data_IF_099094888829
#
_entry.id   IF_099094888829
#
_cell.length_a   1.000
_cell.length_b   1.000
_cell.length_c   1.000
_cell.angle_alpha   90.00
_cell.angle_beta   90.00
_cell.angle_gamma   90.00
#
_symmetry.space_group_name_H-M   'P 1'
#
loop_
_entity.id
_entity.type
_entity.pdbx_description
1 polymer ?
#
# COMPACT_ATOMS: atom_id res chain seq x y z
N UNK A 1 71.37 23.76 -10.91
CA UNK A 1 70.14 23.78 -10.09
C UNK A 1 69.57 25.26 -10.53
N UNK A 2 68.68 24.65 -11.96
CA UNK A 2 68.07 26.16 -12.76
C UNK A 2 67.61 25.57 -14.04
N UNK A 3 66.86 23.72 -13.55
CA UNK A 3 66.10 23.16 -14.64
C UNK A 3 64.92 22.32 -14.13
N UNK A 4 64.54 22.95 -12.73
CA UNK A 4 63.54 22.08 -11.93
C UNK A 4 62.42 23.22 -12.17
N UNK A 5 62.69 24.19 -12.01
CA UNK A 5 61.17 25.21 -12.34
C UNK A 5 60.50 25.61 -13.46
N UNK A 6 61.48 25.80 -14.71
CA UNK A 6 60.09 25.91 -15.76
C UNK A 6 59.61 24.67 -16.21
N UNK A 7 59.02 23.59 -15.81
CA UNK A 7 57.81 22.61 -16.09
C UNK A 7 56.59 22.68 -14.81
N UNK A 8 56.58 23.86 -14.21
CA UNK A 8 55.37 24.00 -13.50
C UNK A 8 54.20 24.74 -13.74
N UNK A 9 54.16 25.27 -14.74
CA UNK A 9 53.30 26.28 -15.69
C UNK A 9 52.95 26.40 -16.70
N UNK A 10 52.95 25.20 -17.46
CA UNK A 10 52.02 24.61 -18.91
C UNK A 10 51.35 23.56 -18.51
N UNK A 11 50.85 23.21 -17.54
CA UNK A 11 50.13 21.69 -17.23
C UNK A 11 48.74 22.16 -16.22
N UNK A 12 47.98 23.80 -16.62
CA UNK A 12 47.10 23.76 -16.23
C UNK A 12 45.91 24.53 -17.16
N UNK A 13 44.97 23.64 -17.90
CA UNK A 13 43.77 23.65 -18.34
C UNK A 13 43.67 22.13 -18.59
N UNK A 14 41.93 21.92 -18.40
CA UNK A 14 41.54 20.67 -18.29
C UNK A 14 41.61 19.64 -17.93
N UNK A 15 41.10 19.00 -16.51
CA UNK A 15 40.36 17.53 -16.02
C UNK A 15 39.11 18.09 -15.32
N UNK A 16 38.15 18.04 -15.95
CA UNK A 16 36.83 17.67 -15.35
C UNK A 16 36.77 16.32 -15.57
N UNK A 17 35.38 16.06 -14.26
CA UNK A 17 34.51 15.03 -14.17
C UNK A 17 34.74 13.47 -13.96
N UNK A 18 34.99 13.22 -12.88
CA UNK A 18 34.62 11.50 -12.75
C UNK A 18 33.86 11.09 -12.94
N UNK A 19 32.80 10.28 -13.39
CA UNK A 19 32.18 9.75 -13.44
C UNK A 19 32.30 8.03 -13.42
N UNK A 20 31.09 8.13 -12.47
CA UNK A 20 30.68 6.31 -11.98
C UNK A 20 30.29 5.53 -13.09
N UNK A 21 30.50 4.62 -13.08
CA UNK A 21 29.93 3.40 -13.91
C UNK A 21 28.81 2.61 -13.92
N UNK A 22 27.45 2.72 -14.02
CA UNK A 22 26.29 2.38 -14.19
C UNK A 22 26.34 1.19 -14.95
N UNK A 23 26.03 0.12 -13.85
CA UNK A 23 26.47 -1.41 -14.52
C UNK A 23 24.56 -1.74 -14.47
N UNK A 24 24.93 -1.77 -15.93
CA UNK A 24 23.08 -2.42 -16.52
C UNK A 24 23.84 -4.05 -16.39
N UNK A 25 22.91 -5.01 -16.59
CA UNK A 25 22.49 -6.18 -16.11
C UNK A 25 22.78 -6.86 -18.32
N UNK A 26 23.34 -7.36 -18.59
CA UNK A 26 24.25 -8.58 -19.60
C UNK A 26 22.76 -9.01 -19.78
N UNK A 27 21.76 -9.58 -21.32
CA UNK A 27 21.36 -11.08 -21.89
C UNK A 27 20.44 -10.79 -22.87
N UNK A 28 21.19 -9.90 -24.21
CA UNK A 28 20.47 -10.45 -25.14
C UNK A 28 21.13 -10.16 -26.23
N UNK A 29 21.66 -11.40 -26.59
CA UNK A 29 22.67 -11.30 -28.05
C UNK A 29 21.54 -12.26 -28.58
N UNK A 30 21.66 -11.87 -29.76
CA UNK A 30 21.06 -13.01 -30.89
C UNK A 30 21.58 -11.90 -32.38
N UNK A 31 21.85 -12.51 -33.33
CA UNK A 31 23.41 -12.53 -34.31
C UNK A 31 22.92 -11.28 -35.02
N UNK A 32 23.83 -10.61 -35.54
CA UNK A 32 23.74 -9.57 -36.61
C UNK A 32 23.46 -10.81 -38.12
N UNK A 33 22.43 -10.06 -38.83
CA UNK A 33 22.52 -10.09 -40.59
C UNK A 33 22.90 -8.46 -40.80
N UNK A 34 23.85 -7.91 -41.28
CA UNK A 34 24.21 -6.64 -42.07
C UNK A 34 23.46 -6.70 -43.43
N UNK A 35 22.33 -5.77 -43.85
CA UNK A 35 23.40 -4.65 -45.07
C UNK A 35 22.00 -3.72 -45.19
N UNK A 36 22.40 -2.32 -45.53
CA UNK A 36 22.18 -1.27 -46.64
C UNK A 36 21.21 -0.54 -45.51
N UNK A 37 20.76 1.02 -45.54
CA UNK A 37 21.35 2.37 -46.39
C UNK A 37 20.44 2.68 -46.56
N UNK A 38 20.03 4.45 -46.02
CA UNK A 38 19.66 5.35 -46.54
C UNK A 38 18.13 5.81 -46.15
N UNK A 39 18.40 7.23 -45.67
CA UNK A 39 17.18 8.42 -46.22
C UNK A 39 16.03 8.32 -45.37
N UNK A 40 15.79 9.51 -44.57
CA UNK A 40 15.32 11.04 -43.86
C UNK A 40 13.81 10.78 -44.86
N UNK A 41 12.38 10.93 -44.00
CA UNK A 41 11.89 12.52 -43.97
C UNK A 41 10.90 11.99 -42.89
N UNK A 42 10.54 13.55 -42.33
CA UNK A 42 9.54 13.84 -40.79
C UNK A 42 8.25 13.31 -41.60
N UNK A 43 7.72 12.99 -40.34
CA UNK A 43 6.57 13.45 -40.17
C UNK A 43 4.96 12.67 -38.93
N UNK A 44 4.76 13.24 -38.19
CA UNK A 44 4.28 12.40 -37.05
C UNK A 44 3.00 11.41 -38.19
N UNK A 45 3.13 10.28 -37.26
CA UNK A 45 2.76 8.88 -37.29
C UNK A 45 2.00 7.86 -36.19
N UNK A 46 0.73 8.31 -35.38
CA UNK A 46 0.24 6.88 -34.95
C UNK A 46 1.39 5.82 -34.34
N UNK A 47 1.17 5.71 -33.03
CA UNK A 47 1.05 4.82 -32.80
C UNK A 47 0.91 3.01 -33.21
N UNK A 48 1.68 3.00 -34.28
CA UNK A 48 0.84 0.80 -34.27
C UNK A 48 1.41 0.02 -33.54
N UNK A 49 0.86 -1.04 -33.01
CA UNK A 49 1.54 -2.12 -32.60
C UNK A 49 2.20 -2.81 -33.10
N UNK A 50 3.40 -3.24 -32.39
CA UNK A 50 4.45 -3.66 -32.51
C UNK A 50 4.57 -5.45 -32.69
N UNK A 51 4.20 -5.84 -33.69
CA UNK A 51 3.32 -7.09 -33.68
C UNK A 51 5.14 -8.08 -33.71
N UNK A 52 4.88 -9.46 -32.58
CA UNK A 52 6.22 -10.22 -32.43
C UNK A 52 5.40 -11.33 -33.12
N UNK A 53 6.43 -11.99 -33.90
CA UNK A 53 5.99 -12.89 -34.82
C UNK A 53 6.36 -14.63 -33.96
N UNK A 54 4.73 -15.05 -33.85
CA UNK A 54 4.33 -15.66 -32.77
C UNK A 54 2.95 -15.44 -32.74
N UNK A 55 1.93 -16.35 -33.18
CA UNK A 55 0.53 -16.09 -33.20
C UNK A 55 -0.16 -16.14 -32.08
N UNK A 56 -0.06 -15.60 -31.20
CA UNK A 56 -1.07 -14.97 -29.94
C UNK A 56 -0.86 -13.38 -29.52
N UNK A 57 -2.11 -12.59 -30.39
CA UNK A 57 -2.25 -11.15 -30.45
C UNK A 57 -2.21 -10.91 -28.62
N UNK A 58 -1.42 -9.94 -28.35
CA UNK A 58 -1.56 -9.14 -27.07
C UNK A 58 -3.49 -8.64 -26.65
N UNK A 59 -3.85 -9.30 -26.48
CA UNK A 59 -5.71 -9.08 -26.16
C UNK A 59 -5.51 -7.72 -25.38
N UNK A 60 -5.97 -6.51 -25.70
CA UNK A 60 -5.70 -5.42 -24.74
C UNK A 60 -7.05 -5.35 -24.37
N UNK A 61 -7.40 -5.10 -23.08
CA UNK A 61 -8.57 -5.01 -22.38
C UNK A 61 -9.03 -3.30 -22.54
N UNK A 62 -9.94 -3.31 -23.58
CA UNK A 62 -10.62 -2.40 -24.13
C UNK A 62 -11.46 -1.65 -22.95
N UNK A 63 -11.42 -0.42 -22.79
CA UNK A 63 -11.92 0.47 -21.99
C UNK A 63 -11.81 0.01 -20.43
N UNK A 64 -10.42 -0.58 -20.71
CA UNK A 64 -9.88 -1.02 -18.51
C UNK A 64 -11.35 -1.32 -17.93
N UNK A 65 -11.97 -2.17 -18.53
CA UNK A 65 -12.86 -3.21 -17.93
C UNK A 65 -12.60 -3.56 -16.91
N UNK A 66 -11.59 -4.70 -16.79
CA UNK A 66 -10.79 -5.30 -15.79
C UNK A 66 -10.50 -4.30 -14.47
N UNK A 67 -9.67 -3.44 -15.01
CA UNK A 67 -9.37 -2.44 -14.18
C UNK A 67 -10.59 -1.96 -13.29
N UNK A 68 -11.74 -1.04 -13.99
CA UNK A 68 -12.95 -0.97 -13.00
C UNK A 68 -13.69 -2.10 -12.50
N UNK A 69 -13.22 -3.29 -12.80
CA UNK A 69 -14.25 -4.09 -11.75
C UNK A 69 -13.17 -4.44 -11.02
N UNK A 70 -11.43 -4.63 -10.84
CA UNK A 70 -10.52 -4.58 -9.62
C UNK A 70 -10.96 -3.31 -8.53
N UNK A 71 -11.55 -2.43 -8.83
CA UNK A 71 -11.48 -0.87 -8.02
C UNK A 71 -13.12 -0.92 -7.37
N UNK A 72 -14.22 -1.48 -8.18
CA UNK A 72 -15.21 -1.75 -7.60
C UNK A 72 -15.22 -2.64 -6.83
N UNK A 73 -14.75 -3.87 -6.84
CA UNK A 73 -14.28 -4.94 -5.38
C UNK A 73 -13.25 -3.75 -4.37
N UNK A 74 -12.14 -3.55 -4.64
CA UNK A 74 -11.88 -2.60 -3.82
C UNK A 74 -12.74 -1.40 -2.98
N UNK A 75 -13.64 -0.55 -3.75
CA UNK A 75 -14.96 -0.17 -2.96
C UNK A 75 -16.03 -0.71 -2.18
N UNK A 76 -16.04 -2.17 -2.80
CA UNK A 76 -17.07 -3.12 -2.00
C UNK A 76 -16.23 -4.18 -1.03
N UNK A 77 -14.60 -4.16 -0.44
CA UNK A 77 -14.20 -4.32 0.63
C UNK A 77 -14.50 -3.42 1.62
N UNK A 78 -14.00 -1.96 1.39
CA UNK A 78 -14.03 -0.68 2.12
C UNK A 78 -15.03 -0.12 2.60
N UNK A 79 -16.28 -0.72 1.87
CA UNK A 79 -17.68 -0.01 2.22
C UNK A 79 -18.35 -0.24 3.69
N UNK A 80 -18.25 -1.87 3.78
CA UNK A 80 -18.47 -2.46 4.97
C UNK A 80 -17.69 -2.25 6.29
N UNK A 81 -16.50 -1.90 6.22
CA UNK A 81 -15.27 -1.74 6.93
C UNK A 81 -15.79 -0.19 7.64
N UNK A 82 -15.72 0.71 6.62
CA UNK A 82 -16.26 1.98 6.69
C UNK A 82 -17.07 2.24 7.38
N UNK A 83 -18.30 1.41 7.22
CA UNK A 83 -20.16 1.07 7.96
C UNK A 83 -19.87 0.54 9.42
N UNK A 84 -19.12 -0.19 9.92
CA UNK A 84 -18.78 -0.13 10.76
C UNK A 84 -18.21 0.29 11.65
N UNK A 85 -16.91 1.28 11.23
CA UNK A 85 -16.23 2.12 12.08
C UNK A 85 -17.12 3.34 12.46
N UNK A 86 -18.25 4.05 11.13
CA UNK A 86 -18.63 5.33 11.30
C UNK A 86 -20.80 4.91 12.07
N UNK A 87 -20.46 3.81 12.33
CA UNK A 87 -21.83 3.26 13.05
C UNK A 87 -22.12 3.58 14.32
N UNK A 88 -20.69 4.70 14.79
CA UNK A 88 -20.79 4.92 15.71
C UNK A 88 -22.03 5.83 16.56
N UNK A 89 -22.19 5.10 18.06
CA UNK A 89 -23.56 5.68 18.50
C UNK A 89 -24.38 7.01 18.54
N UNK A 90 -23.30 7.71 18.98
CA UNK A 90 -23.98 9.36 18.75
C UNK A 90 -23.87 10.07 17.26
N UNK A 91 -23.32 9.67 16.49
CA UNK A 91 -23.69 10.36 15.17
C UNK A 91 -24.98 10.15 14.83
N UNK A 92 -24.97 9.15 14.46
CA UNK A 92 -26.62 8.25 13.38
C UNK A 92 -27.68 8.31 14.42
N UNK A 93 -27.48 7.94 15.78
CA UNK A 93 -28.38 7.55 16.78
C UNK A 93 -29.15 8.88 17.18
N UNK A 94 -27.88 9.95 17.77
CA UNK A 94 -28.47 11.42 18.61
C UNK A 94 -28.57 12.04 17.82
N UNK A 95 -28.07 12.50 16.36
CA UNK A 95 -28.08 13.66 15.60
C UNK A 95 -28.75 12.96 14.07
N UNK A 96 -28.43 12.28 13.20
CA UNK A 96 -28.98 12.05 11.91
C UNK A 96 -30.37 11.67 12.21
N UNK A 97 -30.82 10.30 12.85
CA UNK A 97 -31.85 9.62 12.91
C UNK A 97 -32.99 10.06 14.24
N UNK A 98 -32.13 11.39 14.77
CA UNK A 98 -33.16 11.78 15.64
C UNK A 98 -34.08 13.09 14.99
N UNK A 99 -33.53 13.62 14.10
CA UNK A 99 -34.04 14.79 13.25
C UNK A 99 -35.10 14.38 12.31
N UNK A 100 -35.46 13.58 11.70
CA UNK A 100 -36.86 13.11 10.89
C UNK A 100 -36.58 11.78 10.20
N UNK A 101 -36.10 10.97 10.26
CA UNK A 101 -35.60 9.44 9.68
C UNK A 101 -35.52 8.54 10.90
N UNK A 102 -36.80 7.77 11.16
CA UNK A 102 -36.20 6.68 12.20
C UNK A 102 -35.14 5.93 12.09
N UNK A 103 -34.88 5.54 13.26
CA UNK A 103 -33.74 4.59 12.92
C UNK A 103 -33.61 3.78 12.37
N UNK A 104 -34.85 3.20 11.84
CA UNK A 104 -35.30 1.37 11.48
C UNK A 104 -35.20 2.11 9.69
N UNK A 105 -35.22 3.24 9.11
CA UNK A 105 -35.48 3.48 7.91
C UNK A 105 -33.51 4.01 7.27
N UNK A 106 -32.93 4.43 8.65
CA UNK A 106 -31.10 4.84 8.02
C UNK A 106 -30.60 3.23 8.00
N UNK A 107 -31.06 2.35 8.95
CA UNK A 107 -30.31 1.04 9.05
C UNK A 107 -30.64 0.50 7.98
N UNK A 108 -31.73 0.47 7.51
CA UNK A 108 -32.43 -0.21 6.08
C UNK A 108 -31.30 0.54 5.06
N UNK A 109 -31.51 1.83 4.60
CA UNK A 109 -30.35 2.22 3.72
C UNK A 109 -28.81 1.80 3.92
N UNK A 110 -28.52 1.76 5.18
CA UNK A 110 -27.19 1.38 4.89
C UNK A 110 -26.74 -0.19 4.86
N UNK A 111 -27.73 -1.26 5.48
CA UNK A 111 -27.79 -2.38 5.33
C UNK A 111 -28.14 -2.57 3.62
N UNK A 112 -29.01 -1.94 2.99
CA UNK A 112 -29.42 -1.77 1.98
C UNK A 112 -28.49 -1.78 0.69
N UNK A 113 -27.90 -0.58 0.97
CA UNK A 113 -26.90 -0.23 -0.24
C UNK A 113 -25.27 -1.05 -0.02
N UNK A 114 -24.51 -1.51 1.37
CA UNK A 114 -23.97 -2.66 1.59
C UNK A 114 -24.67 -3.97 0.72
N UNK A 115 -25.91 -4.38 0.79
CA UNK A 115 -26.51 -5.10 0.00
C UNK A 115 -25.84 -5.33 -1.72
N UNK A 116 -26.34 -4.17 -1.99
CA UNK A 116 -26.20 -3.21 -3.28
C UNK A 116 -25.01 -3.62 -4.71
N UNK A 117 -23.58 -3.19 -3.10
CA UNK A 117 -22.43 -3.66 -3.40
C UNK A 117 -22.21 -4.57 -3.80
N UNK A 118 -22.72 -5.72 -2.36
CA UNK A 118 -22.40 -7.22 -2.69
C UNK A 118 -22.73 -7.66 -3.99
N UNK A 119 -23.88 -7.52 -4.09
CA UNK A 119 -24.26 -8.49 -5.14
C UNK A 119 -23.66 -7.16 -6.48
N UNK A 120 -23.50 -6.46 -6.78
CA UNK A 120 -22.61 -5.55 -7.83
C UNK A 120 -21.52 -6.35 -8.10
N UNK A 121 -20.57 -6.43 -6.56
CA UNK A 121 -19.53 -7.54 -6.81
C UNK A 121 -19.60 -8.72 -7.73
N UNK A 122 -21.16 -9.37 -7.13
CA UNK A 122 -21.42 -10.62 -7.21
C UNK A 122 -21.27 -10.91 -8.63
N UNK A 123 -21.56 -9.87 -9.24
CA UNK A 123 -22.02 -9.69 -11.24
C UNK A 123 -20.71 -9.49 -11.68
N UNK A 124 -19.95 -8.16 -11.33
CA UNK A 124 -18.84 -7.87 -11.61
C UNK A 124 -17.62 -9.22 -11.55
N UNK A 125 -17.96 -9.77 -10.55
CA UNK A 125 -17.23 -10.99 -10.85
C UNK A 125 -17.02 -12.46 -11.77
N UNK A 126 -18.52 -12.04 -12.11
CA UNK A 126 -18.60 -13.24 -12.90
C UNK A 126 -18.61 -12.66 -14.21
N UNK A 127 -18.69 -11.56 -14.57
CA UNK A 127 -18.15 -10.87 -15.96
C UNK A 127 -16.63 -11.14 -15.84
N UNK A 128 -15.79 -10.95 -15.09
CA UNK A 128 -14.30 -10.80 -14.68
C UNK A 128 -13.93 -12.33 -15.09
N UNK A 129 -14.35 -13.42 -14.52
CA UNK A 129 -14.06 -14.77 -15.05
C UNK A 129 -14.83 -14.78 -16.33
N UNK A 130 -15.37 -14.53 -17.19
CA UNK A 130 -16.09 -14.76 -18.06
C UNK A 130 -14.91 -13.87 -19.35
N UNK A 131 -14.23 -13.00 -18.95
CA UNK A 131 -13.30 -11.96 -20.03
C UNK A 131 -12.19 -12.82 -20.56
N UNK A 132 -12.25 -12.75 -21.78
CA UNK A 132 -11.46 -13.51 -22.45
C UNK A 132 -9.81 -13.15 -22.04
N UNK A 133 -9.61 -11.48 -21.69
CA UNK A 133 -8.21 -11.17 -21.39
C UNK A 133 -8.22 -11.49 -20.15
N UNK A 134 -8.59 -11.42 -19.30
CA UNK A 134 -8.79 -11.65 -18.22
C UNK A 134 -8.78 -13.64 -17.85
N UNK A 135 -8.63 -14.65 -18.78
CA UNK A 135 -8.67 -15.59 -19.08
C UNK A 135 -7.06 -16.25 -19.78
N UNK A 136 -6.66 -15.04 -20.71
CA UNK A 136 -5.45 -15.59 -21.08
C UNK A 136 -4.62 -14.66 -20.21
N UNK A 137 -4.41 -13.79 -19.33
CA UNK A 137 -3.41 -13.58 -18.36
C UNK A 137 -3.35 -14.67 -17.14
N UNK A 138 -4.19 -15.22 -16.49
CA UNK A 138 -4.38 -16.20 -15.86
C UNK A 138 -3.87 -17.80 -16.39
N UNK A 139 -3.97 -18.15 -17.42
CA UNK A 139 -3.51 -19.04 -18.03
C UNK A 139 -1.88 -19.49 -18.20
N UNK A 140 -1.41 -17.95 -18.81
CA UNK A 140 -0.19 -17.64 -18.93
C UNK A 140 0.43 -17.84 -17.57
N UNK A 141 -0.40 -17.08 -16.64
CA UNK A 141 0.60 -16.96 -15.07
C UNK A 141 0.36 -19.04 -14.37
N UNK A 142 -0.77 -19.81 -14.67
CA UNK A 142 -0.68 -20.73 -14.50
C UNK A 142 0.31 -21.72 -15.42
N UNK A 143 0.57 -21.78 -16.88
CA UNK A 143 1.50 -22.42 -17.24
C UNK A 143 2.69 -21.79 -17.32
N UNK A 144 3.09 -21.00 -16.97
CA UNK A 144 4.58 -20.67 -16.41
C UNK A 144 4.90 -21.39 -14.87
N UNK A 145 3.69 -21.66 -13.83
CA UNK A 145 4.03 -22.44 -12.65
C UNK A 145 4.46 -23.53 -13.01
N UNK A 146 3.54 -24.36 -13.86
CA UNK A 146 3.78 -25.60 -14.05
C UNK A 146 5.09 -25.94 -14.98
N UNK A 147 5.25 -25.13 -16.07
CA UNK A 147 6.87 -25.15 -16.02
C UNK A 147 8.01 -24.98 -15.58
N UNK A 148 8.05 -23.71 -14.28
CA UNK A 148 9.05 -23.65 -13.59
C UNK A 148 8.86 -24.58 -12.08
N UNK A 149 7.95 -25.74 -11.95
CA UNK A 149 7.79 -27.08 -11.09
C UNK A 149 8.51 -28.24 -11.91
N UNK A 150 8.39 -28.26 -13.15
CA UNK A 150 9.18 -29.38 -14.48
C UNK A 150 10.46 -29.54 -14.21
N UNK A 151 10.87 -27.89 -14.19
CA UNK A 151 12.41 -27.71 -14.37
C UNK A 151 13.26 -27.77 -13.01
N UNK A 152 12.53 -27.45 -11.54
CA UNK A 152 12.57 -28.04 -9.79
C UNK A 152 12.93 -29.62 -10.47
N UNK A 153 12.01 -30.45 -10.77
CA UNK A 153 12.02 -31.17 -10.93
C UNK A 153 13.31 -32.26 -11.11
N UNK A 154 13.55 -31.62 -12.53
CA UNK A 154 14.48 -31.98 -13.34
C UNK A 154 16.29 -31.71 -12.93
N UNK A 155 16.34 -30.91 -12.15
CA UNK A 155 17.08 -30.25 -11.08
C UNK A 155 17.71 -31.57 -10.32
N UNK A 156 16.48 -32.02 -9.30
CA UNK A 156 16.77 -32.91 -8.65
C UNK A 156 16.76 -34.09 -9.13
N UNK A 157 17.12 -34.44 -10.47
CA UNK A 157 16.58 -35.81 -10.77
C UNK A 157 18.32 -36.62 -10.99
N UNK A 158 19.03 -35.17 -11.08
CA UNK A 158 20.49 -35.63 -11.53
C UNK A 158 21.24 -36.66 -10.23
N UNK A 159 20.13 -36.85 -9.12
CA UNK A 159 20.81 -37.55 -7.74
C UNK A 159 20.11 -38.70 -7.78
N UNK A 160 19.04 -38.73 -8.60
CA UNK A 160 18.58 -40.58 -8.27
C UNK A 160 17.85 -40.63 -9.75
N UNK A 161 18.56 -41.77 -9.81
CA UNK A 161 17.84 -43.29 -11.17
C UNK A 161 16.80 -43.78 -10.78
N UNK A 162 16.08 -43.78 -11.17
CA UNK A 162 15.01 -44.83 -11.93
C UNK A 162 13.63 -45.29 -10.87
N UNK A 163 12.36 -45.02 -11.82
CA UNK A 163 11.16 -45.59 -11.59
C UNK A 163 10.40 -44.96 -10.78
N UNK A 164 9.55 -44.06 -11.15
CA UNK A 164 8.01 -44.32 -10.90
C UNK A 164 7.35 -43.21 -11.57
N UNK A 165 6.21 -43.13 -12.60
CA UNK A 165 5.07 -42.77 -12.63
C UNK A 165 4.43 -42.26 -11.54
N UNK A 166 4.92 -40.79 -11.11
CA UNK A 166 3.76 -40.54 -9.82
C UNK A 166 3.22 -39.06 -10.77
N UNK A 167 1.61 -38.96 -10.87
CA UNK A 167 1.05 -37.86 -11.27
C UNK A 167 1.47 -36.66 -10.12
N UNK A 168 1.82 -35.71 -10.70
CA UNK A 168 1.80 -34.61 -9.88
C UNK A 168 1.17 -33.99 -8.74
N UNK A 169 1.01 -35.03 -8.46
CA UNK A 169 0.25 -34.25 -7.01
C UNK A 169 1.21 -33.31 -6.11
N UNK A 170 0.78 -32.22 -6.20
CA UNK A 170 1.12 -30.96 -5.69
C UNK A 170 1.27 -31.60 -4.40
N UNK A 171 2.64 -31.53 -3.52
CA UNK A 171 2.50 -31.96 -2.40
C UNK A 171 2.10 -30.82 -1.43
N UNK A 172 1.15 -31.06 -0.94
CA UNK A 172 1.15 -29.73 0.54
C UNK A 172 2.35 -29.19 0.63
N UNK A 173 2.93 -27.41 0.39
CA UNK A 173 4.18 -27.33 0.82
C UNK A 173 4.90 -28.10 2.17
N UNK A 174 5.41 -28.46 2.50
CA UNK A 174 5.95 -28.84 4.13
C UNK A 174 6.35 -27.29 4.64
N UNK A 175 5.71 -27.46 5.86
CA UNK A 175 6.63 -26.62 6.64
C UNK A 175 7.83 -25.83 6.88
N UNK A 176 8.60 -26.89 6.42
CA UNK A 176 9.97 -26.35 5.74
C UNK A 176 10.18 -25.24 5.03
N UNK A 177 9.36 -25.68 3.87
CA UNK A 177 9.56 -25.13 2.65
C UNK A 177 8.68 -23.56 3.02
N UNK A 178 7.38 -23.66 3.50
CA UNK A 178 7.12 -22.06 4.17
C UNK A 178 8.27 -21.18 4.40
N UNK A 179 8.93 -22.13 5.66
CA UNK A 179 9.75 -21.75 6.39
C UNK A 179 10.99 -20.44 5.50
N UNK A 180 11.36 -21.71 4.37
CA UNK A 180 12.26 -20.89 3.67
C UNK A 180 11.80 -20.20 2.86
N UNK A 181 10.39 -20.07 2.57
CA UNK A 181 10.02 -18.91 1.56
C UNK A 181 10.09 -17.66 2.67
N UNK A 182 9.61 -17.79 4.03
CA UNK A 182 9.53 -16.68 4.78
C UNK A 182 10.85 -15.98 4.59
N UNK A 183 11.91 -17.04 4.76
CA UNK A 183 13.17 -16.61 5.38
C UNK A 183 14.26 -15.56 3.84
N UNK A 184 13.44 -16.38 2.59
CA UNK A 184 13.71 -15.34 1.36
C UNK A 184 12.80 -13.87 1.24
N UNK A 185 11.78 -14.22 1.35
CA UNK A 185 10.98 -12.94 1.42
C UNK A 185 10.71 -11.83 2.72
N UNK A 186 11.29 -12.37 3.84
CA UNK A 186 11.27 -11.92 5.13
C UNK A 186 10.80 -10.13 5.22
N UNK A 187 11.73 -9.75 3.79
CA UNK A 187 11.95 -7.85 4.02
C UNK A 187 10.20 -7.40 3.71
N UNK A 188 9.80 -8.12 2.81
CA UNK A 188 8.27 -8.10 2.00
C UNK A 188 7.35 -8.01 3.01
N UNK A 189 7.46 -9.25 3.86
CA UNK A 189 6.24 -9.13 4.96
C UNK A 189 6.76 -8.42 6.15
N UNK A 190 7.72 -7.98 6.62
CA UNK A 190 8.21 -7.00 7.49
C UNK A 190 7.68 -5.75 7.62
N UNK A 191 7.80 -5.05 5.72
CA UNK A 191 6.85 -4.12 5.62
C UNK A 191 5.54 -3.83 5.29
N UNK A 192 4.90 -4.70 4.86
CA UNK A 192 3.49 -5.06 5.05
C UNK A 192 3.14 -4.73 6.47
N UNK A 193 3.83 -5.94 7.36
CA UNK A 193 3.42 -5.52 8.66
C UNK A 193 3.49 -4.32 9.48
N UNK A 194 4.84 -3.70 9.22
CA UNK A 194 5.13 -2.63 10.19
C UNK A 194 4.11 -1.39 9.55
N UNK A 195 3.73 -1.56 8.21
CA UNK A 195 2.77 -0.68 7.89
C UNK A 195 1.57 -0.49 8.14
N UNK A 196 0.82 -1.75 8.76
CA UNK A 196 -0.34 -2.00 8.93
C UNK A 196 -0.28 -2.22 10.79
N UNK A 197 0.62 -1.93 11.21
CA UNK A 197 1.05 -1.68 12.75
C UNK A 197 0.73 -0.51 13.08
N UNK A 198 1.74 0.65 12.54
CA UNK A 198 1.86 1.48 12.78
C UNK A 198 0.63 2.56 12.48
N UNK A 199 -0.02 2.43 11.15
CA UNK A 199 -1.75 2.76 11.07
C UNK A 199 -2.14 2.64 12.32
N UNK A 200 -2.71 1.38 12.64
CA UNK A 200 -3.74 1.07 13.27
C UNK A 200 -3.04 1.09 14.73
N UNK A 201 -1.93 1.15 15.22
CA UNK A 201 -1.69 1.83 16.31
C UNK A 201 -2.44 3.42 16.74
N UNK A 202 -2.80 4.27 15.45
CA UNK A 202 -2.84 5.28 15.76
C UNK A 202 -4.24 5.33 15.07
N UNK A 203 -4.92 4.97 13.65
CA UNK A 203 -6.26 5.32 13.37
C UNK A 203 -6.95 4.35 13.79
N UNK A 204 -8.24 3.83 13.80
CA UNK A 204 -9.08 5.57 14.35
C UNK A 204 -8.72 5.50 16.18
N UNK A 205 -8.10 5.05 17.00
CA UNK A 205 -8.40 5.46 18.11
C UNK A 205 -7.62 6.33 19.18
N UNK A 206 -6.82 6.78 18.66
CA UNK A 206 -5.52 7.59 19.07
C UNK A 206 -6.13 8.97 18.61
N UNK A 207 -6.57 8.85 17.15
CA UNK A 207 -6.96 10.09 16.30
C UNK A 207 -8.54 10.50 17.18
N UNK A 208 -9.13 10.10 17.42
CA UNK A 208 -10.66 10.30 17.93
C UNK A 208 -10.62 10.74 19.43
N UNK A 209 -9.38 10.21 20.08
CA UNK A 209 -9.20 10.80 21.29
C UNK A 209 -8.11 11.96 21.76
N UNK A 210 -7.69 12.97 20.16
CA UNK A 210 -7.30 14.27 20.07
C UNK A 210 -8.60 14.89 19.70
N UNK A 211 -8.72 15.98 20.78
CA UNK A 211 -9.24 17.09 21.06
C UNK A 211 -8.96 18.57 20.52
N UNK A 212 -9.35 19.70 20.63
CA UNK A 212 -8.85 20.76 20.14
C UNK A 212 -8.07 21.54 20.99
N UNK A 213 -7.44 22.59 20.87
CA UNK A 213 -6.64 23.45 22.16
C UNK A 213 -7.32 24.80 21.73
N UNK A 214 -7.25 25.46 22.83
CA UNK A 214 -7.69 25.29 23.91
C UNK A 214 -9.05 24.10 24.38
N UNK A 215 -9.51 23.55 25.44
CA UNK A 215 -10.76 23.21 25.61
C UNK A 215 -11.85 23.98 25.50
N UNK A 216 -12.72 23.95 24.62
CA UNK A 216 -14.11 24.80 24.24
C UNK A 216 -13.87 25.69 23.30
N UNK A 217 -13.09 25.77 22.15
CA UNK A 217 -12.90 26.13 21.34
C UNK A 217 -13.57 25.63 20.06
N UNK A 218 -14.63 26.04 19.06
CA UNK A 218 -15.27 26.33 18.22
C UNK A 218 -14.34 25.66 16.75
N UNK A 219 -14.28 24.62 16.14
CA UNK A 219 -13.41 24.23 15.14
C UNK A 219 -13.78 25.74 13.95
N UNK A 220 -12.47 25.99 13.44
CA UNK A 220 -12.81 27.72 12.75
C UNK A 220 -13.29 27.17 10.94
N UNK A 221 -13.21 25.28 10.59
CA UNK A 221 -14.19 25.15 9.50
C UNK A 221 -15.74 25.15 9.65
N UNK A 222 -16.21 26.28 8.95
CA UNK A 222 -17.68 26.38 8.27
C UNK A 222 -18.71 25.34 8.57
N UNK A 223 -18.94 25.10 9.91
CA UNK A 223 -19.94 24.33 10.35
C UNK A 223 -20.61 24.97 11.45
N UNK A 224 -21.73 25.84 11.07
CA UNK A 224 -22.51 25.91 11.70
C UNK A 224 -23.44 25.36 12.69
N UNK A 225 -23.52 24.95 14.03
CA UNK A 225 -24.18 24.22 14.85
C UNK A 225 -23.46 24.09 15.80
N UNK A 226 -24.40 23.24 17.39
CA UNK A 226 -24.21 23.49 18.28
C UNK A 226 -22.74 22.27 18.44
N UNK A 227 -22.24 23.09 19.69
CA UNK A 227 -21.02 22.51 19.71
C UNK A 227 -20.61 20.96 19.20
N UNK A 228 -21.65 20.20 20.40
CA UNK A 228 -21.25 18.65 19.98
C UNK A 228 -21.74 18.02 18.81
N UNK A 229 -22.22 18.71 17.77
CA UNK A 229 -22.59 18.67 16.69
C UNK A 229 -21.36 18.79 15.48
N UNK A 230 -20.98 20.09 15.79
CA UNK A 230 -19.66 19.97 15.44
C UNK A 230 -18.40 19.62 15.28
N UNK A 231 -18.24 19.11 16.94
CA UNK A 231 -17.34 17.90 16.80
C UNK A 231 -17.21 17.17 16.67
N UNK A 232 -18.22 16.51 16.53
CA UNK A 232 -18.52 15.01 15.60
C UNK A 232 -18.25 14.85 14.12
N UNK A 233 -19.20 15.94 13.76
CA UNK A 233 -18.83 16.32 11.96
C UNK A 233 -17.70 16.77 11.77
N UNK A 234 -16.75 17.29 12.21
CA UNK A 234 -15.55 17.52 12.17
C UNK A 234 -14.67 15.59 12.26
N UNK A 235 -14.59 15.31 13.44
CA UNK A 235 -13.73 13.95 13.70
C UNK A 235 -14.27 13.24 11.90
N UNK A 236 -15.50 13.11 11.68
CA UNK A 236 -16.11 12.40 10.82
C UNK A 236 -15.39 12.69 9.60
N UNK A 237 -15.41 13.98 9.46
CA UNK A 237 -14.46 14.87 8.23
C UNK A 237 -13.22 14.94 8.12
N UNK A 238 -12.71 15.18 9.34
CA UNK A 238 -10.88 15.39 9.65
C UNK A 238 -10.46 13.77 9.75
N UNK A 239 -10.88 13.12 10.38
CA UNK A 239 -10.60 11.43 10.77
C UNK A 239 -10.77 10.41 9.80
N UNK A 240 -11.88 10.62 9.40
CA UNK A 240 -12.60 9.40 8.89
C UNK A 240 -12.45 9.49 7.09
N UNK A 241 -12.86 10.78 6.69
CA UNK A 241 -13.22 10.76 5.45
C UNK A 241 -11.44 11.03 5.03
N UNK A 242 -11.13 11.87 5.83
CA UNK A 242 -9.57 12.58 5.31
C UNK A 242 -8.49 11.06 5.33
N UNK A 243 -8.32 10.36 6.11
CA UNK A 243 -8.05 9.26 5.90
C UNK A 243 -8.39 8.24 4.25
N UNK A 244 -9.74 7.78 4.24
CA UNK A 244 -10.22 7.43 3.68
C UNK A 244 -9.73 7.83 1.96
N UNK A 245 -10.09 8.81 2.16
CA UNK A 245 -10.03 9.73 0.96
C UNK A 245 -8.44 9.92 0.31
N UNK A 246 -7.62 10.00 1.19
CA UNK A 246 -6.05 10.01 1.10
C UNK A 246 -5.40 9.13 1.10
N UNK A 247 -5.68 7.96 1.71
CA UNK A 247 -5.45 6.70 1.61
C UNK A 247 -5.71 6.35 0.14
N UNK A 248 -6.68 6.33 -0.61
CA UNK A 248 -6.96 5.95 -1.63
C UNK A 248 -6.12 6.33 -2.85
N UNK A 249 -5.88 7.80 -2.58
CA UNK A 249 -4.74 8.84 -3.51
C UNK A 249 -3.88 8.40 -3.63
N UNK A 250 -3.36 7.91 -2.07
CA UNK A 250 -1.94 7.01 -1.93
C UNK A 250 -1.48 6.36 -3.37
N UNK A 251 -2.88 5.19 -2.40
CA UNK A 251 -3.03 3.73 -3.53
C UNK A 251 -3.35 4.07 -4.73
N UNK A 252 -3.78 5.22 -5.11
CA UNK A 252 -4.29 5.04 -7.11
C UNK A 252 -2.46 5.62 -7.17
N UNK A 253 -1.83 6.96 -6.73
CA UNK A 253 -0.42 6.60 -7.15
C UNK A 253 0.41 6.13 -6.99
N UNK A 254 0.52 5.20 -6.30
CA UNK A 254 1.24 3.62 -6.06
C UNK A 254 0.96 3.18 -7.52
N UNK A 255 -0.35 2.94 -8.43
CA UNK A 255 -0.24 2.16 -9.79
C UNK A 255 0.52 2.98 -10.54
N UNK A 256 0.31 3.98 -10.97
CA UNK A 256 1.48 4.65 -11.89
C UNK A 256 2.86 5.20 -10.98
N UNK A 257 2.91 5.68 -10.02
CA UNK A 257 4.57 5.57 -9.53
C UNK A 257 4.67 4.80 -8.42
N UNK A 258 6.28 3.64 -8.89
CA UNK A 258 6.48 2.67 -8.42
C UNK A 258 7.73 2.80 -7.74
N UNK A 259 7.93 4.15 -6.46
CA UNK A 259 9.58 4.68 -6.24
C UNK A 259 9.09 4.34 -4.89
N UNK A 260 10.09 4.14 -4.11
CA UNK A 260 11.30 3.59 -3.90
C UNK A 260 11.45 2.05 -4.37
N UNK A 261 12.60 1.62 -5.11
CA UNK A 261 12.98 -0.06 -5.41
C UNK A 261 12.64 -0.49 -4.13
N UNK A 262 12.30 -1.78 -4.47
CA UNK A 262 12.08 -2.88 -3.31
C UNK A 262 12.86 -3.03 -2.19
N UNK A 263 14.22 -3.25 -2.37
CA UNK A 263 15.53 -2.87 -1.90
C UNK A 263 15.04 -1.75 -0.35
N UNK A 264 14.88 -0.73 -1.00
CA UNK A 264 14.81 0.84 -0.38
C UNK A 264 13.53 0.81 0.38
N UNK A 265 12.16 0.34 -0.27
CA UNK A 265 10.96 0.61 0.28
C UNK A 265 11.27 0.72 2.30
N UNK A 266 12.01 -0.23 2.72
CA UNK A 266 12.08 -0.61 4.23
C UNK A 266 12.18 0.98 5.30
N UNK A 267 13.16 1.65 4.73
CA UNK A 267 13.46 2.79 5.02
C UNK A 267 12.38 3.75 5.68
N UNK A 268 11.42 4.31 4.27
CA UNK A 268 10.17 5.05 4.29
C UNK A 268 9.04 4.36 5.59
N UNK A 269 9.09 3.21 5.04
CA UNK A 269 8.23 2.81 5.85
C UNK A 269 8.70 2.47 7.67
N UNK A 270 9.84 2.15 8.08
CA UNK A 270 9.98 2.32 9.60
C UNK A 270 9.85 3.74 9.94
N UNK A 271 10.39 4.79 9.27
CA UNK A 271 10.37 5.81 9.67
C UNK A 271 8.63 6.06 9.73
N UNK A 272 7.95 5.92 8.88
CA UNK A 272 6.69 5.76 10.04
C UNK A 272 6.26 5.61 11.31
N UNK A 273 7.34 5.01 11.83
CA UNK A 273 6.75 4.68 13.24
C UNK A 273 6.88 6.29 14.51
N UNK A 274 7.41 6.97 13.38
CA UNK A 274 7.58 8.68 14.04
C UNK A 274 6.24 9.14 14.74
N UNK A 275 5.21 8.52 13.14
CA UNK A 275 3.80 9.30 14.06
C UNK A 275 3.36 9.23 15.16
N UNK A 276 3.66 7.95 15.10
CA UNK A 276 2.64 7.36 16.70
C UNK A 276 3.46 8.76 17.67
N UNK A 277 4.67 8.78 18.48
CA UNK A 277 5.08 9.88 18.92
C UNK A 277 4.16 11.33 18.86
N UNK A 278 4.56 11.64 17.58
CA UNK A 278 3.94 13.14 16.87
C UNK A 278 2.48 12.70 17.22
N UNK A 279 1.73 11.84 17.27
CA UNK A 279 0.38 11.80 17.39
C UNK A 279 -0.32 11.80 19.19
N UNK A 280 0.70 11.21 19.35
CA UNK A 280 0.98 11.09 21.25
C UNK A 280 1.26 12.90 21.47
N UNK A 281 1.70 13.54 21.00
CA UNK A 281 2.52 14.70 21.47
C UNK A 281 1.17 16.02 21.13
N UNK A 282 0.48 15.14 20.44
CA UNK A 282 -0.88 16.53 20.22
C UNK A 282 -1.65 16.40 21.92
N UNK A 283 -2.74 17.12 21.73
CA UNK A 283 -3.69 16.88 22.17
C UNK A 283 -4.39 15.69 22.35
N UNK A 284 -3.57 14.51 22.99
CA UNK A 284 -4.63 12.94 23.29
C UNK A 284 -5.17 13.24 24.77
N UNK A 285 -6.08 12.84 24.71
CA UNK A 285 -6.41 12.41 26.02
C UNK A 285 -6.47 10.83 26.31
N UNK A 286 -5.93 11.15 27.77
CA UNK A 286 -5.52 9.44 28.13
C UNK A 286 -6.34 9.65 29.28
N UNK A 287 -7.45 11.04 30.18
CA UNK A 287 -8.02 10.70 31.10
C UNK A 287 -9.25 11.73 31.70
N UNK A 288 -10.05 11.94 32.59
CA UNK A 288 -10.40 13.34 32.33
C UNK A 288 -10.02 14.66 32.71
N UNK A 289 -8.45 14.73 33.09
CA UNK A 289 -8.00 15.59 33.56
C UNK A 289 -7.37 16.14 31.80
N UNK A 290 -7.18 17.25 31.74
CA UNK A 290 -6.66 18.24 30.69
C UNK A 290 -5.22 18.19 30.85
N UNK A 291 -4.22 17.08 29.68
CA UNK A 291 -3.20 17.71 30.05
C UNK A 291 -2.47 18.91 30.23
N UNK A 292 -1.37 19.11 30.81
CA UNK A 292 -0.52 20.16 30.94
C UNK A 292 0.41 20.44 30.02
N UNK A 293 0.84 19.78 29.42
CA UNK A 293 1.70 19.95 28.16
C UNK A 293 1.41 19.74 26.85
N UNK A 294 1.28 20.42 25.66
CA UNK A 294 0.56 20.13 24.42
C UNK A 294 1.73 20.68 23.70
N UNK A 295 2.88 19.93 22.54
CA UNK A 295 3.75 20.41 21.98
C UNK A 295 2.99 20.55 20.40
N UNK A 296 1.70 20.56 19.84
CA UNK A 296 1.19 20.41 18.75
C UNK A 296 0.06 21.16 19.14
N UNK A 297 -0.63 22.63 19.58
CA UNK A 297 -1.86 23.35 19.52
C UNK A 297 -2.26 23.46 18.54
N UNK A 298 -2.29 23.51 17.57
CA UNK A 298 -2.30 24.09 16.14
C UNK A 298 -3.49 22.84 15.23
N UNK A 299 -5.06 23.49 14.71
CA UNK A 299 -5.73 21.96 14.01
C UNK A 299 -5.00 21.96 13.03
N UNK A 300 -5.12 22.93 12.35
CA UNK A 300 -4.24 22.83 11.10
C UNK A 300 -3.21 21.61 10.80
N UNK A 301 -1.77 21.94 11.74
CA UNK A 301 -1.17 21.12 12.01
C UNK A 301 -1.62 19.90 12.34
N UNK A 302 -2.79 19.74 12.61
CA UNK A 302 -3.35 17.94 13.39
C UNK A 302 -4.00 17.83 11.63
N UNK A 303 -4.65 18.27 11.10
CA UNK A 303 -5.36 17.97 9.65
C UNK A 303 -4.30 17.48 8.68
N UNK A 304 -2.96 18.60 8.62
CA UNK A 304 -1.97 18.18 7.73
C UNK A 304 -1.13 16.56 7.55
N UNK A 305 -1.06 16.63 9.44
CA UNK A 305 -0.41 15.53 9.84
C UNK A 305 -1.17 14.37 9.10
N UNK A 306 -2.49 13.86 9.98
CA UNK A 306 -3.16 13.05 9.18
C UNK A 306 -3.74 12.72 7.91
N UNK A 307 -3.11 13.84 7.06
CA UNK A 307 -3.52 14.05 5.77
C UNK A 307 -2.34 13.09 5.01
N UNK A 308 -0.91 13.31 5.41
CA UNK A 308 0.22 13.32 4.91
C UNK A 308 0.29 11.78 5.86
N UNK A 309 -0.47 11.45 6.85
CA UNK A 309 0.07 9.63 7.31
C UNK A 309 -0.87 9.27 6.27
N UNK A 310 -2.12 9.50 6.13
CA UNK A 310 -2.77 8.76 5.29
C UNK A 310 -2.13 8.13 3.77
N UNK A 311 -2.16 9.76 2.64
CA UNK A 311 -1.28 9.35 1.68
C UNK A 311 -0.30 8.29 1.50
N UNK A 312 0.79 8.16 2.86
CA UNK A 312 1.77 7.71 2.73
C UNK A 312 1.55 6.28 2.93
N UNK A 313 0.23 6.31 4.01
CA UNK A 313 -0.19 4.53 4.56
C UNK A 313 -1.04 4.41 2.84
N UNK A 314 -1.50 4.70 2.30
CA UNK A 314 -2.26 4.27 0.97
C UNK A 314 -0.80 4.17 0.13
N UNK A 315 0.13 4.94 -0.39
CA UNK A 315 1.11 4.69 -1.71
C UNK A 315 2.14 3.44 -1.11
N UNK A 316 2.64 3.27 0.52
CA UNK A 316 3.22 2.21 0.92
C UNK A 316 2.88 0.81 0.96
N UNK A 317 1.31 1.27 1.29
CA UNK A 317 0.86 -0.35 1.94
C UNK A 317 0.67 -1.02 0.20
N UNK A 318 0.35 -0.34 -1.05
CA UNK A 318 0.00 -0.53 -1.88
C UNK A 318 1.47 -1.51 -2.63
N UNK A 319 2.76 -0.45 -2.61
CA UNK A 319 4.04 -1.00 -3.02
C UNK A 319 4.33 -1.79 -2.23
N UNK A 320 4.08 -2.29 -1.15
CA UNK A 320 4.40 -3.07 0.08
C UNK A 320 3.79 -4.76 -0.50
N UNK A 321 2.15 -4.69 -0.84
CA UNK A 321 1.42 -5.60 -1.25
C UNK A 321 2.03 -6.56 -2.90
N UNK A 322 2.37 -5.57 -3.26
CA UNK A 322 2.76 -5.47 -4.84
C UNK A 322 4.37 -6.16 -4.94
N UNK A 323 5.08 -5.48 -4.13
CA UNK A 323 6.67 -6.03 -4.26
C UNK A 323 6.80 -6.98 -3.48
N UNK A 324 6.19 -7.75 -2.10
CA UNK A 324 6.49 -8.93 -1.63
C UNK A 324 6.42 -10.09 -2.45
N UNK A 325 5.18 -10.32 -3.49
CA UNK A 325 5.24 -11.73 -4.43
C UNK A 325 6.01 -11.24 -5.61
N UNK A 326 6.96 -10.17 -5.46
CA UNK A 326 8.04 -9.90 -6.58
C UNK A 326 9.52 -10.17 -6.25
N UNK A 327 9.38 -10.43 -4.82
CA UNK A 327 10.94 -10.98 -4.69
C UNK A 327 11.17 -12.41 -4.65
N UNK A 328 10.54 -13.28 -4.84
CA UNK A 328 10.29 -14.58 -5.14
C UNK A 328 9.91 -15.15 -6.40
N UNK A 329 10.57 -16.36 -6.52
CA UNK A 329 10.11 -17.16 -8.10
C UNK A 329 8.48 -16.86 -8.56
N UNK A 330 8.40 -16.86 -9.50
CA UNK A 330 6.92 -16.31 -10.01
C UNK A 330 6.12 -18.28 -9.28
N UNK A 331 7.10 -19.19 -9.06
CA UNK A 331 6.12 -20.27 -8.58
C UNK A 331 5.75 -20.27 -7.31
N UNK A 332 6.60 -19.78 -6.21
CA UNK A 332 6.38 -19.47 -4.58
C UNK A 332 5.71 -18.24 -4.49
N UNK A 333 5.49 -17.41 -5.26
CA UNK A 333 4.99 -15.85 -5.15
C UNK A 333 3.54 -15.78 -4.65
N UNK A 334 2.59 -16.69 -5.40
CA UNK A 334 1.50 -17.01 -4.40
C UNK A 334 1.43 -17.21 -3.22
N UNK A 335 2.29 -18.38 -2.79
CA UNK A 335 2.38 -18.37 -1.24
C UNK A 335 2.33 -17.17 -0.80
N UNK A 336 3.81 -16.51 -0.92
CA UNK A 336 4.11 -14.82 -0.42
C UNK A 336 3.29 -14.19 -0.48
N UNK A 337 1.67 -14.11 -1.35
CA UNK A 337 1.29 -13.47 -1.28
C UNK A 337 -0.02 -13.59 -0.38
N UNK A 338 -0.54 -14.89 -0.20
CA UNK A 338 -1.30 -15.82 1.28
C UNK A 338 -0.53 -15.35 2.69
N UNK A 339 1.09 -15.24 2.67
CA UNK A 339 2.05 -14.75 4.01
C UNK A 339 1.49 -13.06 3.84
N UNK A 340 1.80 -12.39 3.39
CA UNK A 340 2.05 -11.23 2.81
C UNK A 340 -0.05 -10.79 3.53
N UNK A 341 -1.15 -11.52 3.09
CA UNK A 341 -2.18 -11.48 3.76
C UNK A 341 -2.27 -11.65 5.09
N UNK A 342 -1.57 -12.72 5.45
CA UNK A 342 -1.12 -13.09 7.16
C UNK A 342 -0.81 -12.07 7.81
N UNK A 343 0.44 -11.94 7.12
CA UNK A 343 1.00 -10.35 7.86
C UNK A 343 0.58 -8.98 8.08
N UNK A 344 -0.08 -8.56 6.90
CA UNK A 344 -1.25 -7.66 7.27
C UNK A 344 -1.93 -8.03 8.41
N UNK A 345 -2.83 -8.78 8.38
CA UNK A 345 -3.77 -9.13 9.85
C UNK A 345 -3.02 -9.04 10.94
N UNK A 346 -1.90 -10.21 11.11
CA UNK A 346 -1.20 -9.63 11.47
C UNK A 346 -0.96 -7.92 12.29
N UNK A 347 -0.41 -7.12 11.75
CA UNK A 347 -0.37 -5.58 11.45
C UNK A 347 -0.98 -5.58 11.92
N UNK A 348 -2.67 -5.18 11.48
CA UNK A 348 -3.51 -4.77 12.35
C UNK A 348 -4.10 -5.32 13.41
N UNK A 349 -3.78 -6.75 14.00
CA UNK A 349 -4.10 -6.83 15.72
C UNK A 349 -3.31 -6.57 16.37
N UNK A 350 -1.65 -6.41 15.95
CA UNK A 350 -1.05 -5.91 17.05
C UNK A 350 -0.88 -4.68 17.02
N UNK A 351 -1.42 -3.64 15.96
CA UNK A 351 -1.69 -2.09 15.89
C UNK A 351 -2.68 -1.51 17.01
N UNK A 352 -3.75 -2.78 16.82
CA UNK A 352 -4.61 -2.63 18.04
C UNK A 352 -4.65 -2.59 19.44
N UNK A 353 -3.29 -3.42 19.55
CA UNK A 353 -3.42 -3.84 20.70
C UNK A 353 -2.24 -3.24 21.75
N UNK A 354 -1.36 -2.43 20.56
CA UNK A 354 -0.89 -1.25 21.42
C UNK A 354 -1.52 -0.24 21.38
N UNK A 355 -2.64 -0.12 21.20
CA UNK A 355 -3.01 1.36 21.35
C UNK A 355 -3.43 0.94 23.27
N UNK A 356 -3.90 -0.14 23.78
CA UNK A 356 -3.68 0.13 25.44
C UNK A 356 -2.37 0.28 25.66
N UNK A 357 -1.79 0.19 25.48
CA UNK A 357 -0.30 0.40 26.09
C UNK A 357 0.06 1.91 25.85
N UNK A 358 -0.35 2.65 25.14
CA UNK A 358 -0.68 4.41 24.75
C UNK A 358 -0.68 5.02 25.28
N UNK A 359 -1.63 5.13 26.54
CA UNK A 359 -2.22 5.81 27.53
C UNK A 359 -1.21 5.69 28.51
N UNK A 360 -0.33 4.49 29.19
CA UNK A 360 0.40 4.24 30.00
C UNK A 360 2.14 5.14 29.56
N UNK A 361 2.10 5.25 27.66
CA UNK A 361 3.28 5.76 27.24
C UNK A 361 2.87 7.26 28.12
N UNK A 362 1.65 7.63 27.67
CA UNK A 362 2.12 9.35 27.87
C UNK A 362 1.32 9.97 29.10
N UNK A 363 1.08 8.80 29.77
CA UNK A 363 1.31 9.03 31.18
C UNK A 363 2.25 9.08 32.19
N UNK A 364 3.22 8.22 31.55
CA UNK A 364 4.56 8.15 32.22
C UNK A 364 5.33 9.47 31.55
N UNK A 365 5.54 10.11 30.32
CA UNK A 365 5.80 11.11 30.22
C UNK A 365 4.94 12.67 30.79
N UNK A 366 3.91 12.41 30.95
CA UNK A 366 2.79 13.44 31.78
C UNK A 366 3.75 13.71 33.15
N UNK A 367 4.17 12.50 34.10
CA UNK A 367 4.54 12.31 35.43
C UNK A 367 6.34 12.81 35.31
N UNK A 368 7.14 13.14 34.15
CA UNK A 368 8.35 13.58 34.15
C UNK A 368 8.42 14.93 33.41
N UNK A 369 7.39 15.49 33.33
CA UNK A 369 7.28 16.85 33.09
C UNK A 369 6.12 17.34 34.05
N UNK A 370 6.68 17.71 35.29
CA UNK A 370 5.07 18.03 36.16
C UNK A 370 4.69 19.76 36.09
N UNK A 371 5.37 20.36 34.90
CA UNK A 371 5.86 22.23 35.45
C UNK A 371 4.46 22.85 34.47
#
# INVERSE_FOLDING_TARGET
MENEVNRREQNSSSLNDSEFPTATDPLLKQPNNSSDQNATDGTLAHSGPIQMNGGHAIQSDRLNIVYMIFLLHGVGVLLPWNTFLTIGYDYFVSYKLNARIGIRLSASIYFGLALLTVIACGFSFRLLTKNKFYKFHVRKAVKSRATSCTDVLHEGEDICGNNSERKPSTPNPSLATYYAIFKESWRGLFNVWIIFFTTLAIFPSVLLKIELYPPGRTFDIFIYGDWTTSRMLFRQLTVFLNFNLFATIGSWIASYIQWPSTKSLTIPVVARLAFIPLFLACNYQTGTEPRNFVLIKDEWSFVILITFMSITHGYWSSLAMMYAPRQVDQSKSQIVGMMSGFFLVFGIASGIAFTFVEPHIVDLFGLLNPF
#
